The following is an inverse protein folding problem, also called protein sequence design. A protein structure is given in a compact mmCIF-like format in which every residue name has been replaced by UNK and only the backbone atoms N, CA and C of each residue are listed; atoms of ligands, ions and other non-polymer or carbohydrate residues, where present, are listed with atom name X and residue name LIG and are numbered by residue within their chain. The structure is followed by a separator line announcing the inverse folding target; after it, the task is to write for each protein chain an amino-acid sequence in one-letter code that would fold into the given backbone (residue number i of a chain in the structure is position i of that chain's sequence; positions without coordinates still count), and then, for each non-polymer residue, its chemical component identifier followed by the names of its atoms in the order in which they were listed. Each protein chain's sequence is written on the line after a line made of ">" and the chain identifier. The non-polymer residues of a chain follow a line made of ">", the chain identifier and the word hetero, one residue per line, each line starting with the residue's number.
data_IF_224904871743
#
_entry.id   IF_224904871743
#
_cell.length_a   1.000
_cell.length_b   1.000
_cell.length_c   1.000
_cell.angle_alpha   90.00
_cell.angle_beta   90.00
_cell.angle_gamma   90.00
#
_symmetry.space_group_name_H-M   'P 1'
#
loop_
_entity.id
_entity.type
_entity.pdbx_description
1 polymer ?
#
# COMPACT_ATOMS: atom_id res chain seq x y z
N UNK A 1 67.62 -12.03 -38.93
CA UNK A 1 67.33 -13.04 -40.18
C UNK A 1 65.57 -13.67 -40.19
N UNK A 2 65.00 -13.50 -40.84
CA UNK A 2 63.97 -14.16 -41.08
C UNK A 2 62.55 -14.40 -40.04
N UNK A 3 61.56 -14.37 -40.03
CA UNK A 3 61.14 -14.89 -40.00
C UNK A 3 58.95 -13.90 -40.45
N UNK A 4 58.38 -13.95 -41.46
CA UNK A 4 57.42 -13.50 -41.23
C UNK A 4 56.10 -14.39 -41.18
N UNK A 5 54.93 -14.16 -40.14
CA UNK A 5 53.56 -14.39 -40.34
C UNK A 5 52.40 -14.18 -40.56
N UNK A 6 51.68 -13.71 -42.17
CA UNK A 6 51.01 -14.98 -42.49
C UNK A 6 50.02 -14.37 -41.55
N UNK A 7 49.10 -13.54 -41.83
CA UNK A 7 47.41 -13.10 -41.49
C UNK A 7 47.06 -14.22 -42.40
N UNK A 8 45.89 -14.48 -40.75
CA UNK A 8 44.74 -15.64 -41.20
C UNK A 8 43.52 -14.68 -40.48
N UNK A 9 42.77 -14.49 -41.54
CA UNK A 9 41.92 -13.48 -41.43
C UNK A 9 40.61 -14.47 -41.03
N UNK A 10 40.34 -14.34 -39.80
CA UNK A 10 38.85 -15.12 -39.17
C UNK A 10 37.94 -14.31 -39.54
N UNK A 11 37.22 -14.97 -40.12
CA UNK A 11 35.60 -14.52 -40.44
C UNK A 11 34.53 -14.55 -39.41
N UNK A 12 34.44 -13.42 -38.34
CA UNK A 12 33.65 -14.09 -37.43
C UNK A 12 32.52 -13.61 -37.94
N UNK A 13 31.62 -15.31 -38.27
CA UNK A 13 29.83 -14.95 -38.79
C UNK A 13 28.77 -14.35 -37.29
N UNK A 14 29.25 -13.29 -36.95
CA UNK A 14 28.09 -13.19 -35.71
C UNK A 14 26.99 -13.45 -36.22
N UNK A 15 25.79 -14.45 -35.14
CA UNK A 15 24.94 -14.60 -35.14
C UNK A 15 24.76 -14.21 -33.92
N UNK A 16 23.55 -13.43 -34.47
CA UNK A 16 23.00 -12.70 -32.91
C UNK A 16 21.78 -13.47 -32.53
N UNK A 17 21.92 -14.37 -31.87
CA UNK A 17 21.44 -14.45 -30.95
C UNK A 17 20.30 -13.36 -30.06
N UNK A 18 19.42 -12.90 -31.06
CA UNK A 18 17.93 -12.39 -30.89
C UNK A 18 17.86 -12.92 -29.17
N UNK A 19 17.72 -12.62 -28.01
CA UNK A 19 17.45 -12.76 -26.68
C UNK A 19 15.89 -11.78 -26.56
N UNK A 20 14.76 -12.67 -27.06
CA UNK A 20 13.82 -12.12 -26.67
C UNK A 20 13.67 -11.55 -25.05
N UNK A 21 14.02 -10.24 -24.72
CA UNK A 21 13.47 -9.72 -23.63
C UNK A 21 12.22 -9.79 -23.51
N UNK A 22 11.84 -11.30 -22.42
CA UNK A 22 10.61 -11.40 -21.43
C UNK A 22 10.94 -10.25 -20.27
N UNK A 23 10.05 -8.98 -21.14
CA UNK A 23 9.65 -8.03 -20.18
C UNK A 23 8.86 -8.69 -18.45
N UNK A 24 9.76 -9.75 -18.00
CA UNK A 24 9.25 -9.14 -16.59
C UNK A 24 10.09 -8.40 -15.74
N UNK A 25 9.15 -7.25 -15.54
CA UNK A 25 9.42 -6.03 -14.70
C UNK A 25 8.59 -6.41 -13.14
N UNK A 26 8.52 -7.78 -12.51
CA UNK A 26 7.80 -8.25 -11.48
C UNK A 26 9.41 -7.20 -10.25
N UNK A 27 8.26 -6.39 -9.48
CA UNK A 27 9.54 -5.81 -8.06
C UNK A 27 9.78 -6.85 -7.00
N UNK A 28 10.63 -6.56 -6.55
CA UNK A 28 11.28 -7.54 -5.28
C UNK A 28 10.33 -7.40 -4.52
N UNK A 29 9.27 -6.67 -4.12
CA UNK A 29 8.62 -6.66 -3.42
C UNK A 29 7.21 -7.29 -3.36
N UNK A 30 7.34 -7.69 -4.97
CA UNK A 30 6.12 -8.40 -5.34
C UNK A 30 6.59 -9.96 -5.50
N UNK A 31 7.80 -10.06 -5.56
CA UNK A 31 8.48 -11.26 -5.78
C UNK A 31 8.53 -12.47 -4.14
N UNK A 32 8.29 -11.61 -3.41
CA UNK A 32 8.80 -11.68 -1.86
C UNK A 32 6.97 -12.25 -1.79
N UNK A 33 5.55 -11.41 -2.55
CA UNK A 33 4.82 -11.66 -2.04
C UNK A 33 4.00 -13.70 -2.98
N UNK A 34 5.17 -13.24 -3.68
CA UNK A 34 4.95 -14.43 -4.81
C UNK A 34 5.27 -15.88 -3.91
N UNK A 35 6.18 -16.02 -3.22
CA UNK A 35 6.65 -16.94 -2.04
C UNK A 35 5.52 -17.54 -1.21
N UNK A 36 4.63 -16.26 -1.16
CA UNK A 36 3.34 -16.64 0.01
C UNK A 36 1.81 -17.44 -1.12
N UNK A 37 1.59 -16.50 -2.17
CA UNK A 37 0.39 -17.18 -2.70
C UNK A 37 0.54 -16.57 -4.23
N UNK A 38 0.63 -17.55 -5.42
CA UNK A 38 0.34 -17.06 -6.85
C UNK A 38 -0.53 -16.15 -7.08
N UNK A 39 -1.88 -16.60 -7.01
CA UNK A 39 -2.91 -16.03 -6.76
C UNK A 39 -3.36 -14.77 -6.51
N UNK A 40 -2.75 -14.36 -5.39
CA UNK A 40 -2.39 -12.35 -4.68
C UNK A 40 -1.51 -12.15 -5.91
N UNK A 41 -0.56 -12.67 -5.76
CA UNK A 41 0.62 -11.56 -6.94
C UNK A 41 -0.47 -11.34 -8.47
N UNK A 42 -0.83 -11.96 -8.89
CA UNK A 42 -1.67 -11.49 -10.06
C UNK A 42 -2.57 -10.55 -9.86
N UNK A 43 -3.70 -10.90 -8.68
CA UNK A 43 -4.75 -9.26 -8.46
C UNK A 43 -3.54 -8.30 -7.92
N UNK A 44 -2.88 -8.70 -7.04
CA UNK A 44 -2.06 -6.99 -6.78
C UNK A 44 -1.44 -6.47 -8.18
N UNK A 45 -0.84 -7.38 -9.21
CA UNK A 45 -0.63 -6.57 -10.05
C UNK A 45 -1.23 -6.29 -11.06
N UNK A 46 -2.56 -6.71 -11.05
CA UNK A 46 -3.49 -6.19 -12.02
C UNK A 46 -3.97 -4.87 -11.48
N UNK A 47 -3.69 -5.15 -9.96
CA UNK A 47 -5.47 -3.84 -9.27
C UNK A 47 -4.36 -3.19 -9.03
N UNK A 48 -4.29 -1.43 -8.77
CA UNK A 48 -3.68 -0.35 -7.92
C UNK A 48 -4.59 -0.53 -6.79
N UNK A 49 -5.85 -0.29 -6.95
CA UNK A 49 -6.34 -0.48 -5.61
C UNK A 49 -7.72 -1.56 -5.12
N UNK A 50 -7.33 -2.50 -4.10
CA UNK A 50 -7.73 -3.30 -3.83
C UNK A 50 -8.96 -3.10 -1.98
N UNK A 51 -10.13 -3.52 -2.32
CA UNK A 51 -10.57 -2.70 -1.35
C UNK A 51 -11.33 -4.37 -1.06
N UNK A 52 -11.62 -4.95 0.59
CA UNK A 52 -12.39 -5.36 1.31
C UNK A 52 -13.59 -5.13 1.45
N UNK A 53 -14.25 -3.90 0.98
CA UNK A 53 -15.22 -3.25 1.51
C UNK A 53 -15.54 -2.07 0.66
N UNK A 54 -16.47 -1.05 0.99
CA UNK A 54 -16.99 0.23 0.32
C UNK A 54 -15.83 0.93 -0.11
N UNK A 55 -15.67 1.15 -1.80
CA UNK A 55 -15.03 2.46 -2.11
C UNK A 55 -15.84 3.73 -2.35
N UNK A 56 -15.25 4.34 -1.72
CA UNK A 56 -16.05 6.04 -1.93
C UNK A 56 -15.60 7.60 -2.38
N UNK A 57 -16.07 7.94 -3.37
CA UNK A 57 -15.21 9.27 -3.67
C UNK A 57 -16.30 10.47 -4.05
N UNK A 58 -15.57 11.64 -2.79
CA UNK A 58 -16.55 12.92 -3.34
C UNK A 58 -16.37 13.53 -4.49
N UNK A 59 -16.72 14.66 -5.08
CA UNK A 59 -16.39 15.26 -6.31
C UNK A 59 -15.11 16.02 -6.06
N UNK A 60 -14.18 15.73 -6.99
CA UNK A 60 -12.85 16.35 -7.17
C UNK A 60 -11.70 15.84 -6.61
N UNK A 61 -11.77 14.89 -6.36
CA UNK A 61 -10.97 13.84 -6.09
C UNK A 61 -10.00 12.59 -6.48
N UNK A 62 -10.27 13.26 -7.86
CA UNK A 62 -10.09 12.26 -8.77
C UNK A 62 -8.34 11.51 -8.95
N UNK A 63 -8.18 10.45 -8.68
CA UNK A 63 -6.42 9.78 -7.96
C UNK A 63 -5.91 8.45 -8.10
N UNK A 64 -7.13 7.92 -8.63
CA UNK A 64 -6.89 6.24 -9.63
C UNK A 64 -6.66 6.16 -11.10
N UNK A 65 -5.19 6.13 -11.38
CA UNK A 65 -4.91 6.07 -12.66
C UNK A 65 -4.85 4.46 -13.41
N UNK A 66 -5.10 3.74 -12.34
CA UNK A 66 -5.12 1.92 -12.82
C UNK A 66 -6.03 2.04 -12.54
N UNK A 67 -6.35 0.39 -12.47
CA UNK A 67 -7.36 -0.50 -12.11
C UNK A 67 -8.10 -0.78 -10.43
N UNK A 68 -8.69 -0.89 -10.16
CA UNK A 68 -9.52 -1.20 -9.16
C UNK A 68 -10.30 -2.21 -8.92
N UNK A 69 -10.66 -3.22 -7.62
CA UNK A 69 -11.21 -4.20 -7.27
C UNK A 69 -11.66 -3.84 -6.05
N UNK A 70 -13.14 -3.57 -6.02
CA UNK A 70 -14.14 -3.57 -4.67
C UNK A 70 -14.88 -4.98 -4.16
N UNK A 71 -14.78 -5.72 -3.14
CA UNK A 71 -15.50 -5.98 -2.88
C UNK A 71 -17.18 -5.33 -2.32
N UNK A 72 -17.36 -4.29 -1.87
CA UNK A 72 -18.32 -3.99 -1.09
C UNK A 72 -18.67 -3.46 -2.31
N UNK A 73 -19.74 -2.13 -2.14
CA UNK A 73 -20.24 -1.25 -3.20
C UNK A 73 -18.84 0.14 -3.55
N UNK A 74 -18.88 0.34 -4.70
CA UNK A 74 -18.37 1.25 -5.78
C UNK A 74 -19.57 2.34 -5.60
N UNK A 75 -19.15 3.78 -4.99
CA UNK A 75 -19.75 4.66 -4.98
C UNK A 75 -18.82 5.96 -5.26
N UNK A 76 -19.03 6.66 -6.75
CA UNK A 76 -18.61 7.53 -7.78
C UNK A 76 -19.16 8.65 -8.37
N UNK A 77 -18.35 10.03 -8.04
CA UNK A 77 -19.12 11.31 -9.29
C UNK A 77 -18.13 11.98 -9.85
N UNK A 78 -18.27 11.63 -11.28
CA UNK A 78 -17.25 11.87 -12.28
C UNK A 78 -15.97 11.76 -12.04
N UNK A 79 -15.95 10.55 -12.32
CA UNK A 79 -14.53 9.37 -11.66
C UNK A 79 -14.18 8.48 -12.83
N UNK A 80 -12.62 8.92 -12.74
CA UNK A 80 -11.92 8.19 -13.96
C UNK A 80 -11.14 6.56 -13.65
N UNK A 81 -11.28 5.71 -14.05
CA UNK A 81 -10.46 4.02 -13.48
C UNK A 81 -10.04 4.46 -14.67
N UNK A 82 -8.90 3.71 -14.33
CA UNK A 82 -7.45 3.56 -15.47
C UNK A 82 -7.64 4.30 -16.52
N UNK A 83 -7.12 5.69 -16.38
CA UNK A 83 -6.89 6.70 -17.03
C UNK A 83 -6.11 6.53 -17.86
N UNK A 84 -4.93 5.99 -17.21
CA UNK A 84 -3.42 5.65 -18.02
C UNK A 84 -3.50 4.48 -18.85
N UNK A 85 -4.66 3.65 -19.16
CA UNK A 85 -4.81 2.16 -20.24
C UNK A 85 -4.18 3.02 -21.92
N UNK A 86 -3.31 2.81 -22.50
CA UNK A 86 -3.21 3.10 -23.61
C UNK A 86 -3.43 2.46 -25.02
N UNK A 87 -3.90 0.88 -24.71
CA UNK A 87 -4.85 0.16 -25.38
C UNK A 87 -5.73 -1.07 -24.64
N UNK A 88 -6.82 -1.13 -24.14
CA UNK A 88 -7.71 -1.50 -23.79
C UNK A 88 -8.47 -2.86 -24.81
N UNK A 89 -8.35 -3.86 -23.96
CA UNK A 89 -8.75 -4.98 -24.93
C UNK A 89 -10.25 -5.43 -24.31
N UNK A 90 -11.41 -4.54 -24.81
CA UNK A 90 -12.72 -4.79 -24.27
C UNK A 90 -13.30 -5.99 -25.20
N UNK A 91 -13.18 -6.94 -24.48
CA UNK A 91 -14.30 -8.50 -24.88
C UNK A 91 -14.52 -8.65 -23.82
N UNK A 92 -15.72 -9.63 -24.06
CA UNK A 92 -16.97 -9.92 -23.15
C UNK A 92 -16.01 -11.67 -22.20
N UNK A 93 -14.98 -11.73 -23.17
CA UNK A 93 -14.28 -13.33 -22.84
C UNK A 93 -13.06 -13.26 -22.38
N UNK A 94 -12.93 -12.10 -21.12
CA UNK A 94 -11.66 -11.93 -20.57
C UNK A 94 -11.32 -12.89 -19.80
N UNK A 95 -9.96 -13.26 -19.80
CA UNK A 95 -9.38 -14.70 -19.14
C UNK A 95 -8.18 -13.99 -17.92
N UNK A 96 -7.73 -12.25 -18.55
CA UNK A 96 -6.72 -12.37 -17.47
C UNK A 96 -6.96 -11.04 -16.68
N UNK A 97 -6.98 -11.24 -15.21
CA UNK A 97 -7.21 -10.02 -14.44
C UNK A 97 -6.97 -8.51 -14.73
N UNK A 98 -5.81 -8.42 -15.90
CA UNK A 98 -4.84 -7.25 -16.41
C UNK A 98 -5.72 -6.58 -16.94
N UNK A 99 -6.83 -7.01 -17.86
CA UNK A 99 -7.75 -6.28 -18.84
C UNK A 99 -8.98 -5.68 -18.17
N UNK A 100 -8.79 -6.03 -16.63
CA UNK A 100 -10.15 -5.19 -16.20
C UNK A 100 -9.36 -3.71 -15.66
N UNK A 101 -10.22 -2.77 -15.49
CA UNK A 101 -10.39 -1.54 -15.16
C UNK A 101 -10.81 -1.09 -13.82
N UNK A 102 -12.34 -2.50 -13.99
CA UNK A 102 -13.26 -2.40 -12.61
C UNK A 102 -13.27 -3.18 -11.98
N UNK A 103 -13.60 -4.19 -10.96
CA UNK A 103 -14.14 -5.13 -10.50
C UNK A 103 -15.20 -4.62 -9.34
N UNK A 104 -16.15 -5.31 -9.34
CA UNK A 104 -17.36 -4.86 -8.43
C UNK A 104 -17.99 -5.82 -7.74
N UNK A 105 -18.20 -6.54 -6.38
CA UNK A 105 -18.81 -7.73 -6.16
C UNK A 105 -20.14 -7.20 -5.45
N UNK A 106 -20.57 -5.84 -4.82
CA UNK A 106 -21.54 -5.29 -4.24
C UNK A 106 -22.22 -4.38 -5.14
N UNK A 107 -22.94 -3.27 -5.03
CA UNK A 107 -23.36 -2.21 -5.98
C UNK A 107 -22.17 -1.46 -6.69
N UNK A 108 -22.87 -1.16 -8.08
CA UNK A 108 -22.15 -0.10 -8.77
C UNK A 108 -22.80 1.12 -8.90
N UNK A 109 -22.72 2.67 -8.05
CA UNK A 109 -23.39 3.11 -8.09
C UNK A 109 -22.91 4.63 -8.60
N UNK A 110 -22.72 5.11 -9.75
CA UNK A 110 -22.06 6.22 -10.28
C UNK A 110 -22.78 7.12 -11.03
N UNK A 111 -22.57 8.16 -11.26
CA UNK A 111 -22.45 8.94 -12.14
C UNK A 111 -21.37 9.54 -13.32
N UNK A 112 -21.54 9.47 -14.47
CA UNK A 112 -20.28 10.11 -15.02
C UNK A 112 -19.03 9.17 -15.05
N UNK A 113 -18.74 8.25 -14.45
CA UNK A 113 -17.58 7.08 -14.19
C UNK A 113 -17.09 6.99 -15.91
N UNK A 114 -15.85 7.55 -15.96
CA UNK A 114 -15.41 6.61 -17.06
C UNK A 114 -14.03 5.49 -16.29
N UNK A 115 -14.76 4.36 -17.61
CA UNK A 115 -13.86 3.33 -16.60
C UNK A 115 -13.09 2.82 -18.08
N UNK A 116 -11.82 2.68 -17.79
CA UNK A 116 -11.02 1.88 -19.31
C UNK A 116 -10.62 0.67 -18.97
N UNK A 117 -11.54 0.04 -19.65
CA UNK A 117 -10.92 -1.54 -19.61
C UNK A 117 -12.31 -2.69 -19.21
N UNK A 118 -12.03 -3.78 -19.16
CA UNK A 118 -13.33 -4.58 -18.97
C UNK A 118 -14.11 -4.04 -17.12
N UNK A 119 -15.21 -4.41 -17.17
CA UNK A 119 -15.93 -3.87 -15.80
C UNK A 119 -16.70 -5.88 -15.30
N UNK A 120 -16.24 -5.87 -14.34
CA UNK A 120 -16.99 -7.17 -13.69
C UNK A 120 -17.77 -6.56 -12.48
N UNK A 121 -19.13 -6.65 -12.67
CA UNK A 121 -20.51 -6.12 -11.82
C UNK A 121 -21.31 -7.54 -11.37
N UNK A 122 -21.45 -8.00 -10.20
CA UNK A 122 -22.45 -8.58 -10.05
C UNK A 122 -24.00 -8.33 -9.88
N UNK A 123 -24.65 -6.92 -9.87
CA UNK A 123 -25.54 -6.67 -9.87
C UNK A 123 -25.66 -5.42 -10.64
N UNK A 124 -27.16 -5.17 -11.41
CA UNK A 124 -27.62 -4.50 -12.30
C UNK A 124 -27.27 -2.85 -11.87
N UNK A 125 -26.62 -1.99 -12.70
CA UNK A 125 -26.15 -1.13 -12.77
C UNK A 125 -26.88 0.05 -12.86
N UNK A 126 -26.72 1.14 -11.60
CA UNK A 126 -27.95 2.11 -11.41
C UNK A 126 -27.13 3.56 -11.99
N UNK A 127 -25.79 2.95 -12.44
CA UNK A 127 -24.93 4.10 -13.03
C UNK A 127 -24.50 4.44 -14.44
N UNK A 128 -24.28 5.31 -14.60
CA UNK A 128 -23.78 5.93 -16.43
C UNK A 128 -22.34 5.40 -16.13
N UNK A 129 -22.17 4.76 -16.70
CA UNK A 129 -20.30 4.60 -17.26
C UNK A 129 -20.46 4.54 -18.66
N UNK A 130 -19.31 5.39 -19.01
CA UNK A 130 -18.81 5.70 -20.42
C UNK A 130 -17.52 4.48 -20.39
N UNK A 131 -17.28 4.48 -21.95
CA UNK A 131 -16.09 3.60 -22.42
C UNK A 131 -15.82 2.09 -21.58
N UNK A 132 -16.26 0.91 -20.98
CA UNK A 132 -16.10 0.32 -20.42
C UNK A 132 -17.09 -1.07 -20.74
N UNK A 133 -16.96 -2.13 -21.08
CA UNK A 133 -17.29 -3.43 -21.49
C UNK A 133 -17.55 -4.55 -20.20
N UNK A 134 -19.05 -4.81 -20.08
CA UNK A 134 -19.33 -6.02 -19.40
C UNK A 134 -18.64 -7.13 -19.45
N UNK A 135 -18.13 -7.63 -17.99
CA UNK A 135 -17.63 -9.30 -18.30
C UNK A 135 -18.12 -10.17 -17.13
N UNK A 136 -18.04 -11.49 -17.21
CA UNK A 136 -18.96 -11.97 -15.90
C UNK A 136 -17.90 -12.59 -15.05
N UNK A 137 -16.50 -12.61 -15.39
CA UNK A 137 -15.00 -12.88 -14.45
C UNK A 137 -15.42 -12.30 -12.75
N UNK A 138 -15.32 -13.26 -12.00
CA UNK A 138 -15.46 -12.83 -10.30
C UNK A 138 -13.78 -13.27 -9.77
N UNK A 139 -13.85 -12.34 -8.77
CA UNK A 139 -12.73 -11.96 -7.92
C UNK A 139 -13.28 -12.68 -6.65
N UNK A 140 -12.53 -13.48 -6.15
CA UNK A 140 -12.37 -14.43 -5.09
C UNK A 140 -11.68 -13.47 -3.57
N UNK A 141 -12.94 -12.33 -3.25
CA UNK A 141 -12.22 -11.31 -1.83
C UNK A 141 -11.83 -11.93 -1.22
N UNK A 142 -12.98 -12.67 -0.55
CA UNK A 142 -12.88 -13.57 0.76
C UNK A 142 -11.28 -14.62 1.08
N UNK A 143 -11.01 -15.42 -0.10
CA UNK A 143 -9.70 -15.99 0.04
C UNK A 143 -8.36 -14.78 -0.30
N UNK A 144 -9.06 -13.68 -1.02
CA UNK A 144 -8.02 -12.26 -1.23
C UNK A 144 -7.89 -11.59 0.43
N UNK A 145 -8.82 -11.01 0.90
CA UNK A 145 -8.37 -10.83 2.35
C UNK A 145 -7.91 -11.98 3.39
N UNK A 146 -8.50 -13.09 3.13
CA UNK A 146 -7.96 -14.00 4.45
C UNK A 146 -6.06 -13.76 3.89
N UNK A 147 -5.76 -13.85 2.86
CA UNK A 147 -4.60 -13.84 2.35
C UNK A 147 -3.51 -12.19 2.63
N UNK A 148 -4.57 -11.67 2.51
CA UNK A 148 -3.93 -9.93 2.84
C UNK A 148 -3.56 -9.72 4.17
N UNK A 149 -4.56 -10.31 5.08
CA UNK A 149 -4.53 -10.21 6.53
C UNK A 149 -3.55 -11.49 6.92
N UNK A 150 -3.13 -12.67 6.41
CA UNK A 150 -2.13 -13.37 7.02
C UNK A 150 -0.65 -13.14 7.02
N UNK A 151 -0.54 -12.17 5.54
CA UNK A 151 0.51 -11.70 4.94
C UNK A 151 1.16 -10.28 6.52
N UNK A 152 -0.12 -9.70 6.69
CA UNK A 152 0.00 -8.39 7.28
C UNK A 152 0.67 -8.46 8.74
N UNK A 153 0.10 -10.09 9.21
CA UNK A 153 0.39 -10.66 10.72
C UNK A 153 1.73 -11.14 10.73
N UNK A 154 2.11 -11.90 9.37
CA UNK A 154 3.21 -12.15 9.37
C UNK A 154 4.46 -11.78 9.02
N UNK A 155 4.34 -9.88 8.98
CA UNK A 155 5.10 -9.18 8.47
C UNK A 155 4.98 -8.09 10.22
N UNK A 156 4.17 -8.28 10.81
CA UNK A 156 3.93 -8.04 12.09
C UNK A 156 4.62 -8.53 13.27
N UNK A 157 5.07 -9.57 13.13
CA UNK A 157 5.90 -10.24 13.77
C UNK A 157 7.12 -10.73 13.19
N UNK A 158 7.80 -10.27 12.45
CA UNK A 158 9.10 -9.58 12.44
C UNK A 158 9.45 -8.24 12.79
N UNK A 159 11.29 -9.43 13.47
CA UNK A 159 11.92 -8.64 14.53
C UNK A 159 12.33 -7.52 13.93
N UNK A 160 12.76 -6.25 13.81
CA UNK A 160 13.05 -4.91 13.32
C UNK A 160 14.65 -5.18 13.17
N UNK A 161 15.23 -5.79 12.31
CA UNK A 161 16.58 -5.54 11.80
C UNK A 161 17.14 -4.11 11.71
N UNK A 162 16.28 -2.95 11.49
CA UNK A 162 17.01 -1.56 11.35
C UNK A 162 16.06 -1.02 11.87
N UNK A 163 16.77 0.54 12.98
CA UNK A 163 15.70 1.46 13.19
C UNK A 163 16.52 3.08 12.89
N UNK A 164 15.17 3.55 12.56
CA UNK A 164 15.28 5.20 12.04
C UNK A 164 15.01 5.78 13.71
N UNK A 165 16.25 6.62 14.23
CA UNK A 165 15.86 7.58 15.29
C UNK A 165 15.65 8.88 14.84
N UNK A 166 15.12 9.38 15.78
CA UNK A 166 14.86 11.23 15.75
C UNK A 166 15.85 11.46 15.03
N UNK A 167 15.65 12.42 14.07
CA UNK A 167 16.21 13.44 13.60
C UNK A 167 16.79 12.89 11.97
N UNK A 168 16.31 11.63 11.94
CA UNK A 168 16.49 10.63 10.55
C UNK A 168 17.74 9.65 10.76
N UNK A 169 18.92 9.23 12.06
CA UNK A 169 19.76 8.57 12.01
C UNK A 169 18.81 7.32 12.13
N UNK A 170 19.79 6.37 10.69
CA UNK A 170 19.86 5.00 10.47
C UNK A 170 20.85 4.40 11.50
N UNK A 171 20.28 3.51 12.05
CA UNK A 171 21.33 2.07 12.11
C UNK A 171 20.87 0.94 11.66
N UNK A 172 21.67 -0.04 11.76
CA UNK A 172 21.73 -1.35 11.19
C UNK A 172 21.07 -2.21 13.12
N UNK A 173 20.03 -2.63 13.16
CA UNK A 173 19.51 -3.49 14.18
C UNK A 173 20.52 -4.42 14.63
N UNK A 174 21.91 -4.71 14.31
CA UNK A 174 22.05 -5.40 14.64
C UNK A 174 22.54 -6.39 15.30
N UNK A 175 21.98 -5.75 17.12
CA UNK A 175 21.88 -5.99 18.45
C UNK A 175 20.71 -7.31 18.65
N UNK A 176 20.14 -7.85 17.73
CA UNK A 176 18.75 -9.12 17.85
C UNK A 176 19.57 -10.69 17.15
N UNK A 177 20.78 -10.77 16.42
CA UNK A 177 21.52 -11.39 15.72
C UNK A 177 19.67 -11.95 14.68
N UNK A 178 19.29 -11.55 14.17
CA UNK A 178 18.00 -11.79 13.35
C UNK A 178 18.87 -12.38 11.72
N UNK A 179 17.84 -13.45 11.68
CA UNK A 179 18.41 -14.69 10.71
C UNK A 179 17.75 -14.03 8.83
N UNK A 180 16.64 -13.13 9.52
CA UNK A 180 16.13 -12.69 8.22
C UNK A 180 16.63 -11.94 7.22
N UNK A 181 17.52 -12.94 6.71
CA UNK A 181 18.16 -12.45 5.38
C UNK A 181 17.44 -11.29 4.36
N UNK A 182 15.74 -11.72 4.03
CA UNK A 182 15.31 -11.52 2.94
C UNK A 182 14.91 -10.03 2.62
N UNK A 183 14.40 -9.37 3.63
CA UNK A 183 13.60 -7.97 4.06
C UNK A 183 14.70 -7.34 5.00
N UNK A 184 14.36 -5.76 4.55
CA UNK A 184 14.71 -4.44 6.16
C UNK A 184 13.26 -4.13 6.62
N UNK A 185 13.75 -4.69 8.09
CA UNK A 185 12.60 -4.22 8.95
C UNK A 185 12.55 -3.11 9.83
N UNK A 186 11.70 -2.29 9.73
CA UNK A 186 12.00 -1.45 10.34
C UNK A 186 10.46 -1.26 11.63
N UNK A 187 10.11 -1.15 12.44
CA UNK A 187 8.70 -0.94 13.08
C UNK A 187 8.92 -0.32 14.02
N UNK A 188 7.54 0.85 14.13
CA UNK A 188 7.57 1.97 14.82
C UNK A 188 6.64 1.56 15.90
N UNK A 189 7.24 2.21 17.04
CA UNK A 189 6.20 1.69 18.24
C UNK A 189 6.26 0.76 18.68
N UNK A 190 5.95 0.71 20.52
CA UNK A 190 6.08 -0.50 21.24
C UNK A 190 4.84 -1.21 20.84
N UNK A 191 5.20 -2.36 20.55
CA UNK A 191 4.13 -3.66 20.71
C UNK A 191 4.81 -4.13 20.98
N UNK A 192 4.27 -4.98 22.76
CA UNK A 192 4.85 -6.45 23.14
C UNK A 192 4.26 -7.55 22.02
N UNK A 193 5.10 -7.95 21.20
CA UNK A 193 5.30 -9.05 20.09
C UNK A 193 5.37 -10.15 21.81
N UNK A 194 4.32 -11.01 22.06
CA UNK A 194 4.05 -11.46 22.83
C UNK A 194 4.56 -12.90 23.21
N UNK A 195 5.78 -12.28 22.99
CA UNK A 195 7.32 -13.18 23.57
C UNK A 195 8.71 -12.39 23.47
N UNK A 196 8.48 -11.47 23.43
CA UNK A 196 9.99 -10.46 22.99
C UNK A 196 9.47 -9.16 23.13
N UNK A 197 9.43 -8.87 24.92
CA UNK A 197 9.48 -7.17 24.73
C UNK A 197 10.87 -6.87 24.41
N UNK A 198 11.01 -6.04 23.14
CA UNK A 198 12.12 -5.71 22.61
C UNK A 198 12.31 -4.37 23.91
N UNK A 199 13.77 -3.92 23.83
CA UNK A 199 14.32 -2.86 24.39
C UNK A 199 13.86 -1.77 23.66
N UNK A 200 13.04 -0.76 23.88
CA UNK A 200 12.96 0.31 23.62
C UNK A 200 13.70 1.44 22.16
N UNK A 201 14.71 0.93 22.64
CA UNK A 201 15.74 1.64 21.20
C UNK A 201 15.60 0.43 20.15
N UNK A 202 15.09 -0.83 19.84
CA UNK A 202 14.91 -1.14 18.47
C UNK A 202 13.89 -1.20 17.47
N UNK A 203 13.23 0.02 18.35
CA UNK A 203 12.13 0.57 17.75
C UNK A 203 12.11 1.81 16.86
N UNK A 204 11.73 2.07 15.59
CA UNK A 204 11.93 3.17 14.90
C UNK A 204 10.96 4.54 15.34
N UNK A 205 11.36 5.99 15.39
CA UNK A 205 10.66 7.25 15.81
C UNK A 205 9.50 7.18 14.37
N UNK A 206 8.37 7.46 14.71
CA UNK A 206 7.42 7.73 13.73
C UNK A 206 7.24 9.35 13.76
N UNK A 207 7.81 9.88 14.69
CA UNK A 207 7.04 11.47 14.17
C UNK A 207 7.57 12.17 13.59
N UNK A 208 9.10 12.00 12.82
CA UNK A 208 9.69 12.37 11.43
C UNK A 208 8.86 12.30 10.62
N UNK A 209 8.90 11.26 10.45
CA UNK A 209 8.06 9.70 8.99
C UNK A 209 6.80 10.07 8.59
N UNK A 210 5.73 10.20 9.62
CA UNK A 210 4.50 10.29 9.91
C UNK A 210 3.59 11.26 10.32
N UNK A 211 4.55 11.84 11.62
CA UNK A 211 3.04 13.13 12.30
C UNK A 211 4.13 14.33 12.20
N UNK A 212 3.79 14.63 10.67
CA UNK A 212 3.76 15.92 10.37
C UNK A 212 5.69 17.08 10.49
N UNK A 213 5.79 16.05 10.91
CA UNK A 213 7.34 16.42 10.40
C UNK A 213 8.37 16.79 9.57
N UNK A 214 9.32 17.26 9.63
CA UNK A 214 10.12 17.52 7.92
C UNK A 214 10.84 16.46 7.67
N UNK A 215 10.21 15.18 7.44
CA UNK A 215 11.34 14.12 6.69
C UNK A 215 11.64 14.20 5.36
N UNK A 216 12.94 14.08 5.45
CA UNK A 216 14.06 14.35 4.00
C UNK A 216 14.73 12.96 3.80
N UNK A 217 14.25 11.96 4.51
CA UNK A 217 14.98 11.22 4.23
C UNK A 217 16.00 10.66 5.53
N UNK A 218 16.81 9.49 5.61
CA UNK A 218 17.64 9.35 6.44
C UNK A 218 18.61 10.52 6.46
N UNK A 219 19.48 11.12 7.68
CA UNK A 219 20.61 12.13 7.09
C UNK A 219 22.08 11.63 6.96
N UNK A 220 22.14 10.25 8.24
CA UNK A 220 23.88 9.67 8.09
C UNK A 220 24.28 9.01 6.53
N UNK A 221 23.21 8.19 6.09
CA UNK A 221 23.03 7.17 4.85
C UNK A 221 21.74 7.27 4.27
N UNK A 222 21.80 6.54 3.10
CA UNK A 222 20.69 6.14 2.03
C UNK A 222 19.88 5.17 3.14
N UNK A 223 18.92 5.00 2.53
CA UNK A 223 17.86 3.48 2.75
C UNK A 223 18.95 2.39 1.55
N UNK A 224 19.16 1.49 2.44
CA UNK A 224 19.50 0.24 1.82
C UNK A 224 18.66 -0.30 0.46
N UNK A 225 18.99 -0.79 -0.24
CA UNK A 225 18.62 -0.72 -1.86
C UNK A 225 19.17 -2.44 -2.25
N UNK A 226 19.67 -2.96 -1.84
CA UNK A 226 19.56 -4.78 -2.03
C UNK A 226 18.93 -5.53 -1.85
N UNK A 227 17.61 -5.24 -0.64
CA UNK A 227 16.38 -5.73 -0.32
C UNK A 227 15.12 -4.93 -0.32
N UNK A 228 14.07 -5.49 0.00
CA UNK A 228 12.47 -5.14 0.07
C UNK A 228 12.62 -4.28 1.68
N UNK A 229 12.05 -3.09 1.91
CA UNK A 229 11.94 -2.47 2.59
C UNK A 229 10.48 -2.69 3.34
N UNK A 230 10.55 -3.22 4.58
CA UNK A 230 9.17 -3.09 5.22
C UNK A 230 8.58 -2.66 6.54
N UNK A 231 7.83 -1.39 6.42
CA UNK A 231 7.77 -0.45 7.50
C UNK A 231 6.20 -1.29 8.00
N UNK A 232 6.46 -1.55 9.48
CA UNK A 232 5.89 -2.26 10.44
C UNK A 232 5.02 -1.00 11.25
N UNK A 233 3.68 -0.55 11.20
CA UNK A 233 3.01 0.31 11.60
C UNK A 233 2.03 -0.05 12.65
N UNK A 234 2.62 -0.61 13.75
CA UNK A 234 0.79 -0.64 14.52
C UNK A 234 0.30 0.25 14.90
N UNK A 235 -0.83 -0.04 14.65
CA UNK A 235 -1.97 1.36 15.83
C UNK A 235 -2.63 0.43 16.35
N UNK A 236 -2.83 1.42 17.49
CA UNK A 236 -4.28 0.70 18.66
C UNK A 236 -5.40 0.30 17.10
N UNK A 237 -6.00 -0.91 18.03
CA UNK A 237 -7.19 -0.63 17.50
C UNK A 237 -8.65 0.01 17.70
N UNK A 238 -9.17 0.19 16.86
CA UNK A 238 -10.11 1.46 17.19
C UNK A 238 -9.87 2.88 17.09
N UNK A 239 -8.29 3.37 16.97
CA UNK A 239 -7.96 4.82 16.70
C UNK A 239 -7.18 4.98 15.41
N UNK A 240 -7.19 6.10 15.11
CA UNK A 240 -6.57 6.77 14.03
C UNK A 240 -5.29 6.66 13.76
N UNK A 241 -4.65 5.80 13.13
CA UNK A 241 -3.44 6.37 12.41
C UNK A 241 -3.34 7.97 11.37
N UNK A 242 -3.12 8.95 11.53
CA UNK A 242 -2.71 10.38 10.87
C UNK A 242 -1.24 10.38 10.38
N UNK A 243 -1.06 10.33 8.97
CA UNK A 243 0.10 10.53 7.95
C UNK A 243 -0.06 11.73 7.75
N UNK A 244 0.54 12.37 8.02
CA UNK A 244 0.59 13.78 8.20
C UNK A 244 1.98 14.72 7.88
N UNK A 245 3.02 13.88 7.45
CA UNK A 245 4.57 14.27 7.07
C UNK A 245 3.93 14.82 5.44
N UNK A 246 4.58 15.57 5.03
CA UNK A 246 4.62 16.11 3.41
C UNK A 246 4.99 15.30 2.56
N UNK A 247 5.98 14.52 2.95
CA UNK A 247 6.63 13.44 1.86
C UNK A 247 7.14 12.34 3.09
N UNK A 248 6.58 11.57 3.59
CA UNK A 248 7.09 9.90 4.04
C UNK A 248 7.63 9.10 3.59
N UNK A 249 7.74 9.29 2.19
CA UNK A 249 8.71 8.56 1.11
C UNK A 249 9.90 9.12 0.84
N UNK A 250 10.28 10.21 1.68
CA UNK A 250 11.51 10.83 0.86
C UNK A 250 12.80 9.76 0.96
N UNK A 251 13.44 9.56 0.43
CA UNK A 251 14.67 8.80 -0.16
C UNK A 251 14.27 7.51 0.16
N UNK A 252 13.36 7.03 -0.80
CA UNK A 252 12.61 5.62 -0.83
C UNK A 252 12.91 5.61 -2.43
N UNK A 253 12.84 4.16 -2.46
CA UNK A 253 12.58 3.67 -4.22
C UNK A 253 11.34 3.25 -3.66
N UNK A 254 10.35 3.36 -4.40
CA UNK A 254 8.80 2.73 -4.20
C UNK A 254 9.03 1.45 -4.61
N UNK A 255 9.52 0.99 -5.60
CA UNK A 255 9.24 -0.15 -6.48
C UNK A 255 9.76 -0.95 -4.93
N UNK A 256 10.31 -0.89 -3.51
CA UNK A 256 10.82 -1.58 -3.07
C UNK A 256 10.36 -1.61 -1.66
N UNK A 257 9.60 -1.42 -1.71
CA UNK A 257 8.77 -0.74 -0.03
C UNK A 257 7.36 -1.24 -0.11
N UNK A 258 7.11 -1.50 1.18
CA UNK A 258 6.25 -2.03 2.03
C UNK A 258 5.61 -1.71 3.39
N UNK A 259 4.67 -0.27 3.13
CA UNK A 259 3.98 0.04 4.55
C UNK A 259 2.61 -1.02 5.00
N UNK A 260 3.08 -1.98 6.18
CA UNK A 260 2.20 -2.86 6.88
C UNK A 260 1.35 -1.93 8.09
N UNK A 261 0.28 -1.68 7.84
CA UNK A 261 -0.22 -0.64 8.96
C UNK A 261 -1.32 -2.07 9.20
N UNK A 262 -1.45 -1.60 10.29
CA UNK A 262 -1.67 -3.10 11.16
C UNK A 262 -2.55 -2.74 13.03
N UNK A 263 -3.91 -3.11 13.37
CA UNK A 263 -4.10 -3.31 14.24
C UNK A 263 -3.47 -3.79 15.58
N UNK A 264 -3.53 -3.32 16.54
CA UNK A 264 -2.99 -3.96 17.84
C UNK A 264 -3.63 -3.78 19.11
N UNK A 265 -3.91 -4.99 20.09
CA UNK A 265 -4.44 -4.24 21.19
C UNK A 265 -3.64 -3.58 21.94
N UNK A 266 -4.17 -3.41 22.98
CA UNK A 266 -2.85 -2.51 24.19
C UNK A 266 -1.91 -3.05 24.91
N UNK A 267 -1.87 -4.40 24.84
CA UNK A 267 -1.04 -5.06 25.12
C UNK A 267 0.09 -5.33 23.97
N UNK A 268 -0.05 -4.41 22.71
CA UNK A 268 0.62 -4.86 21.72
C UNK A 268 0.63 -5.50 20.87
N UNK A 269 0.04 -7.08 21.34
CA UNK A 269 -0.53 -8.04 20.20
C UNK A 269 -1.26 -7.78 19.18
N UNK A 270 -1.08 -8.26 17.89
CA UNK A 270 -1.47 -8.35 16.68
C UNK A 270 -3.13 -8.69 17.31
N UNK A 271 -3.72 -7.60 16.95
CA UNK A 271 -5.35 -7.82 17.01
C UNK A 271 -6.11 -8.42 15.93
N UNK A 272 -6.38 -9.15 15.46
CA UNK A 272 -6.88 -10.61 14.42
C UNK A 272 -8.09 -9.75 13.97
N UNK A 273 -8.93 -9.05 14.78
CA UNK A 273 -10.53 -9.05 14.72
C UNK A 273 -10.40 -6.97 14.65
N UNK A 274 -9.25 -6.56 15.07
CA UNK A 274 -9.26 -5.33 15.11
C UNK A 274 -9.30 -4.29 13.43
N UNK A 275 -10.02 -2.96 14.10
CA UNK A 275 -9.95 -2.44 13.07
C UNK A 275 -9.10 -0.71 13.36
N UNK A 276 -8.74 0.10 12.38
CA UNK A 276 -7.94 1.44 12.50
C UNK A 276 -8.80 2.41 11.35
N UNK A 277 -8.67 3.40 11.43
CA UNK A 277 -8.71 4.46 10.75
C UNK A 277 -7.25 4.95 10.54
N UNK A 278 -7.20 4.62 8.99
CA UNK A 278 -5.68 5.15 8.29
C UNK A 278 -5.94 7.00 7.79
N UNK A 279 -5.91 8.05 8.57
CA UNK A 279 -5.84 9.11 7.94
C UNK A 279 -4.92 9.74 7.02
N UNK A 280 -4.76 10.03 5.48
CA UNK A 280 -3.54 9.90 4.68
C UNK A 280 -3.97 11.79 4.49
N UNK A 281 -3.14 11.99 5.63
CA UNK A 281 -3.01 13.90 5.24
C UNK A 281 -1.41 14.08 4.88
N UNK A 282 -0.83 13.87 3.40
CA UNK A 282 0.52 14.11 3.36
C UNK A 282 0.16 14.97 1.82
N UNK A 283 0.76 15.78 1.84
CA UNK A 283 0.89 16.65 0.47
C UNK A 283 1.57 15.90 -0.57
N UNK A 284 2.29 15.25 -0.84
CA UNK A 284 2.98 14.46 -1.66
C UNK A 284 2.27 12.71 -1.66
N UNK A 285 2.62 12.24 -3.07
CA UNK A 285 1.81 10.88 -3.58
C UNK A 285 3.34 9.77 -2.06
N UNK A 286 2.16 9.03 -1.82
CA UNK A 286 2.56 7.97 -0.78
C UNK A 286 3.45 6.58 -2.00
N UNK A 287 4.76 6.40 -1.91
CA UNK A 287 4.90 5.68 -2.82
C UNK A 287 5.19 3.98 -2.46
N UNK A 288 5.49 3.08 -2.95
CA UNK A 288 5.47 1.84 -2.39
C UNK A 288 4.10 0.83 -2.19
N UNK A 289 4.41 -0.10 -1.94
CA UNK A 289 2.80 -1.61 -1.76
C UNK A 289 2.19 -0.85 0.00
N UNK A 290 1.23 -0.54 -0.30
CA UNK A 290 0.47 0.17 1.08
C UNK A 290 -0.59 -1.18 1.71
N UNK A 291 -0.29 -2.10 2.76
CA UNK A 291 -0.89 -3.20 3.04
C UNK A 291 -1.51 -2.93 4.08
N UNK A 292 -2.95 -2.91 4.24
CA UNK A 292 -3.72 -2.08 5.76
C UNK A 292 -5.25 -3.05 5.45
N UNK A 293 -5.23 -4.52 5.24
CA UNK A 293 -6.42 -5.10 5.00
C UNK A 293 -7.29 -4.90 6.07
N UNK A 294 -7.67 -4.15 7.26
CA UNK A 294 -8.31 -4.01 8.87
C UNK A 294 -8.32 -2.63 8.43
N UNK A 295 -7.50 -1.36 7.53
CA UNK A 295 -8.17 -0.25 7.90
C UNK A 295 -9.19 0.64 6.64
N UNK A 296 -9.82 1.39 7.51
CA UNK A 296 -10.48 2.19 6.86
C UNK A 296 -9.85 3.56 6.35
N UNK A 297 -9.42 3.60 4.90
CA UNK A 297 -8.45 4.36 4.47
C UNK A 297 -9.25 5.85 4.12
N UNK A 298 -8.97 6.73 4.64
CA UNK A 298 -9.17 8.18 4.40
C UNK A 298 -8.08 9.18 3.86
N UNK A 299 -8.31 9.59 2.45
CA UNK A 299 -7.73 10.45 1.53
C UNK A 299 -7.78 11.39 1.38
N UNK A 300 -7.10 13.16 1.43
CA UNK A 300 -7.28 14.24 0.52
C UNK A 300 -7.21 14.31 -0.68
N UNK A 301 -7.53 15.09 -1.30
CA UNK A 301 -7.79 15.21 -2.76
C UNK A 301 -6.05 15.88 -3.01
N UNK A 302 -5.07 15.77 -2.09
CA UNK A 302 -3.40 16.20 -2.21
C UNK A 302 -2.79 15.27 -1.88
N UNK A 303 -1.61 15.01 -2.80
CA UNK A 303 -0.78 13.46 -2.14
C UNK A 303 -0.96 12.02 -3.29
N UNK A 304 -2.11 11.14 -2.70
CA UNK A 304 -2.23 9.94 -3.37
C UNK A 304 -1.64 8.73 -2.74
N UNK A 305 -1.91 7.53 -3.48
CA UNK A 305 -0.85 6.63 -3.47
C UNK A 305 -0.35 6.34 -4.55
N UNK A 306 1.26 6.32 -4.67
CA UNK A 306 1.38 6.32 -6.26
C UNK A 306 1.31 5.09 -6.98
N UNK A 307 1.07 3.59 -6.25
CA UNK A 307 1.76 2.16 -6.63
C UNK A 307 0.12 2.09 -5.33
N UNK A 308 -0.08 0.25 -5.13
CA UNK A 308 -0.99 -0.24 -4.80
C UNK A 308 -0.92 -0.27 -3.52
N UNK A 309 -2.15 -0.38 -3.56
CA UNK A 309 -3.19 -0.11 -2.29
C UNK A 309 -3.98 -1.70 -1.66
N UNK A 310 -3.89 -2.19 -0.55
CA UNK A 310 -4.98 -2.90 -0.17
C UNK A 310 -5.27 -2.53 1.10
N UNK A 311 -7.23 -2.49 1.24
CA UNK A 311 -7.60 -2.15 2.66
C UNK A 311 -8.74 -2.36 2.36
N UNK A 312 -9.38 -2.12 3.85
CA UNK A 312 -11.00 -3.00 4.34
C UNK A 312 -12.00 -2.14 3.92
N UNK A 313 -11.37 -0.57 3.58
CA UNK A 313 -12.26 0.17 2.87
C UNK A 313 -12.00 1.74 2.90
N UNK A 314 -12.28 2.49 1.88
CA UNK A 314 -11.44 3.92 1.21
C UNK A 314 -12.79 4.72 0.71
N UNK A 315 -11.95 5.90 1.13
CA UNK A 315 -12.91 6.87 0.95
C UNK A 315 -11.84 8.27 0.76
N UNK A 316 -12.26 9.17 -0.10
CA UNK A 316 -11.81 9.84 -1.22
C UNK A 316 -12.34 10.77 -0.52
N UNK A 317 -11.71 12.29 -0.16
CA UNK A 317 -12.36 13.61 0.20
C UNK A 317 -11.86 14.51 -0.33
N UNK A 318 -11.93 15.67 -0.35
CA UNK A 318 -11.67 17.36 -0.57
C UNK A 318 -10.70 17.98 0.52
N UNK A 319 -11.17 17.69 1.60
CA UNK A 319 -10.67 17.67 2.42
C UNK A 319 -10.92 17.02 3.40
N UNK A 320 -10.05 16.64 4.58
CA UNK A 320 -9.90 15.60 5.07
C UNK A 320 -10.67 15.93 6.77
N UNK A 321 -9.82 17.36 6.98
CA UNK A 321 -9.93 17.92 8.14
C UNK A 321 -11.99 18.49 8.11
N UNK A 322 -12.08 18.52 7.28
CA UNK A 322 -13.52 19.28 7.20
C UNK A 322 -14.31 17.73 7.41
N UNK A 323 -14.39 16.75 7.20
CA UNK A 323 -15.06 15.60 7.62
C UNK A 323 -15.06 15.63 9.47
N UNK A 324 -13.94 15.93 10.17
CA UNK A 324 -13.65 15.96 11.37
C UNK A 324 -15.08 17.11 12.20
N UNK A 325 -14.78 18.14 11.56
CA UNK A 325 -15.68 18.84 11.65
C UNK A 325 -17.52 18.72 11.66
N UNK A 326 -17.55 18.37 10.46
CA UNK A 326 -19.06 17.87 10.21
C UNK A 326 -19.53 16.82 11.22
N UNK A 327 -20.87 16.62 11.06
CA UNK A 327 -21.64 15.88 11.56
C UNK A 327 -21.67 14.66 10.58
N UNK A 328 -20.89 14.43 10.52
CA UNK A 328 -20.45 13.33 9.07
C UNK A 328 -21.48 12.12 9.21
N UNK A 329 -21.84 11.50 8.30
CA UNK A 329 -22.64 10.45 8.11
C UNK A 329 -22.41 9.49 7.70
N UNK A 330 -20.80 9.12 8.17
CA UNK A 330 -19.78 8.11 8.36
C UNK A 330 -19.66 7.46 9.46
N UNK A 331 -20.84 5.97 9.74
CA UNK A 331 -21.00 5.75 11.11
C UNK A 331 -19.27 5.40 11.80
N UNK A 332 -18.35 4.51 11.01
CA UNK A 332 -16.90 4.56 11.84
C UNK A 332 -16.03 5.63 11.87
N UNK A 333 -16.44 6.61 11.68
CA UNK A 333 -15.51 7.73 12.21
C UNK A 333 -16.31 8.45 13.43
N UNK A 334 -16.88 8.05 14.12
CA UNK A 334 -18.20 8.51 15.04
C UNK A 334 -17.38 7.38 16.22
N UNK A 335 -17.63 6.45 15.91
CA UNK A 335 -16.82 5.67 17.01
C UNK A 335 -15.21 5.91 17.36
N UNK A 336 -14.51 6.30 16.25
CA UNK A 336 -12.98 6.87 16.79
C UNK A 336 -13.02 8.12 17.60
N UNK A 337 -13.82 8.87 16.93
CA UNK A 337 -14.14 10.10 17.87
C UNK A 337 -14.31 10.26 19.04
N UNK A 338 -14.90 9.19 19.46
CA UNK A 338 -15.63 8.81 21.09
C UNK A 338 -14.62 8.52 21.89
N UNK A 339 -13.49 8.15 21.52
CA UNK A 339 -12.72 8.13 22.29
C UNK A 339 -10.84 9.08 21.87
N UNK A 340 -11.21 9.79 21.32
CA UNK A 340 -10.68 10.92 21.33
C UNK A 340 -11.10 12.35 22.11
N UNK A 341 -12.41 12.28 22.43
CA UNK A 341 -12.53 12.88 23.59
C UNK A 341 -12.10 12.94 24.93
N UNK A 342 -11.74 11.35 24.83
CA UNK A 342 -11.21 11.16 26.52
C UNK A 342 -9.91 11.47 27.20
N UNK A 343 -9.49 11.57 25.61
CA UNK A 343 -7.85 12.02 25.70
C UNK A 343 -7.63 13.47 25.33
N UNK A 344 -8.09 14.17 25.59
CA UNK A 344 -7.88 15.82 26.01
C UNK A 344 -7.27 16.48 27.10
N UNK A 345 -6.45 15.26 28.17
CA UNK A 345 -6.17 15.25 28.70
C UNK A 345 -4.97 14.22 29.72
N UNK A 346 -3.59 14.16 28.96
CA UNK A 346 -2.72 13.79 29.14
C UNK A 346 -1.82 14.22 27.84
N UNK A 347 -1.05 15.39 27.92
CA UNK A 347 0.33 15.47 27.05
C UNK A 347 1.62 14.76 27.77
N UNK A 348 1.36 13.54 27.60
CA UNK A 348 2.80 12.82 28.18
C UNK A 348 4.07 13.35 28.30
N UNK A 349 4.16 14.29 28.58
CA UNK A 349 5.79 15.24 28.87
C UNK A 349 6.65 13.87 29.38
N UNK A 350 7.51 13.39 28.18
CA UNK A 350 8.46 12.76 27.92
C UNK A 350 9.86 13.60 28.29
N UNK A 351 9.85 14.35 28.77
CA UNK A 351 11.21 15.24 29.03
C UNK A 351 11.40 14.95 30.30
N UNK A 352 13.04 14.22 30.20
CA UNK A 352 13.35 13.78 31.85
C UNK A 352 13.67 12.26 32.32
N UNK A 353 14.44 11.99 31.49
CA UNK A 353 16.08 11.61 32.18
C UNK A 353 16.85 11.04 31.04
#
# INVERSE_FOLDING_TARGET
>A
MKLIPACLSLLFISTSVQASAANNSTLPIMDSLLSFNTSLLETVQAFKGIFFGDFNTEKGTQRFNRSIAVQGNFMSSSFNVNSNATSIACSANITSLSDFGLVVAGTLNTVNTTVNGAISSLSSNTGNITNGCFSNTTVDFDSLQREALNISQLFAQQKPNMVIRDGGFLSDGQFLGSTNQDYYIYTFNKCAVDTCIMPDYLYSSPEQIFYGGNWTGPYNTDYPKDKPIVFNIPVLTDTIFNMSTANPAAGLEGANIMYNVFPVLASGEYDVNGHLVWLRNTTESVNGFMLAPSAYVIESNKGGFADSLMAARYLSVVDVNAIFNSTSTYPDINSANSTATANNSTAVNTSGV
#
